data_IF_982238976366
#
_entry.id   IF_982238976366
#
_cell.length_a   1.000
_cell.length_b   1.000
_cell.length_c   1.000
_cell.angle_alpha   90.00
_cell.angle_beta   90.00
_cell.angle_gamma   90.00
#
_symmetry.space_group_name_H-M   'P 1'
#
loop_
_entity.id
_entity.type
_entity.pdbx_description
1 polymer ?
#
# COMPACT_ATOMS: atom_id res chain seq x y z
N UNK A 1 -24.91 2.95 15.86
CA UNK A 1 -24.20 2.13 14.64
C UNK A 1 -24.55 0.64 14.70
N UNK A 2 -24.33 -0.14 15.68
CA UNK A 2 -24.61 -1.44 16.04
C UNK A 2 -25.99 -1.56 16.00
N UNK A 3 -27.22 -0.62 16.51
CA UNK A 3 -28.38 -1.27 16.54
C UNK A 3 -28.88 -1.03 15.02
N UNK A 4 -28.64 0.20 14.24
CA UNK A 4 -29.05 1.07 13.47
C UNK A 4 -28.22 1.14 12.08
N UNK A 5 -27.23 0.01 11.77
CA UNK A 5 -26.34 -0.26 10.84
C UNK A 5 -25.87 0.60 10.66
N UNK A 6 -25.30 0.82 9.09
CA UNK A 6 -24.75 2.03 8.66
C UNK A 6 -25.44 3.20 8.29
N UNK A 7 -26.55 3.07 8.18
CA UNK A 7 -27.73 4.16 8.07
C UNK A 7 -27.80 5.18 9.48
N UNK A 8 -27.19 4.55 10.44
CA UNK A 8 -27.00 5.45 11.34
C UNK A 8 -26.14 6.27 11.18
N UNK A 9 -25.02 5.71 10.66
CA UNK A 9 -23.71 6.79 10.20
C UNK A 9 -23.95 7.62 9.20
N UNK A 10 -24.44 7.38 7.98
CA UNK A 10 -24.66 7.80 6.88
C UNK A 10 -25.64 8.54 6.80
N UNK A 11 -27.50 8.66 7.27
CA UNK A 11 -28.62 9.31 7.16
C UNK A 11 -28.93 9.48 8.67
N UNK A 12 -28.37 8.95 9.43
CA UNK A 12 -28.92 8.82 10.80
C UNK A 12 -28.65 10.27 11.77
N UNK A 13 -28.86 10.16 12.87
CA UNK A 13 -28.53 11.19 13.95
C UNK A 13 -26.91 11.42 14.20
N UNK A 14 -26.06 10.17 14.18
CA UNK A 14 -24.51 10.41 13.73
C UNK A 14 -23.84 11.60 12.98
N UNK A 15 -25.06 11.44 11.42
CA UNK A 15 -24.82 12.35 10.22
C UNK A 15 -24.95 13.62 10.14
N UNK A 16 -25.98 13.52 11.14
CA UNK A 16 -27.11 15.00 11.26
C UNK A 16 -25.83 15.44 12.30
N UNK A 17 -25.13 15.13 13.71
CA UNK A 17 -24.47 15.72 14.24
C UNK A 17 -22.96 16.07 13.77
N UNK A 18 -22.60 14.86 13.07
CA UNK A 18 -21.28 15.23 12.04
C UNK A 18 -21.67 16.76 11.15
N UNK A 19 -22.21 16.71 10.69
CA UNK A 19 -22.78 17.71 9.41
C UNK A 19 -22.84 19.37 10.37
N UNK A 20 -23.25 19.13 11.57
CA UNK A 20 -23.93 20.19 12.29
C UNK A 20 -22.73 20.55 12.71
N UNK A 21 -21.18 19.77 13.43
CA UNK A 21 -20.57 20.20 13.68
C UNK A 21 -19.47 20.32 12.37
N UNK A 22 -19.35 20.29 11.56
CA UNK A 22 -18.61 20.51 9.96
C UNK A 22 -18.54 21.60 9.97
N UNK A 23 -19.63 22.01 10.05
CA UNK A 23 -20.84 23.39 9.29
C UNK A 23 -19.82 24.26 10.09
N UNK A 24 -20.48 24.48 11.67
CA UNK A 24 -20.07 25.53 12.68
C UNK A 24 -18.52 25.54 12.13
N UNK A 25 -17.68 24.88 11.78
CA UNK A 25 -15.95 24.70 11.34
C UNK A 25 -15.78 25.32 10.12
N UNK A 26 -16.86 25.58 9.33
CA UNK A 26 -16.99 26.70 7.81
C UNK A 26 -16.80 25.26 6.81
N UNK A 27 -16.96 24.25 7.16
CA UNK A 27 -16.61 22.74 5.91
C UNK A 27 -18.31 22.73 4.91
N UNK A 28 -17.74 22.00 4.12
CA UNK A 28 -18.76 22.15 2.65
C UNK A 28 -19.46 20.78 2.41
N UNK A 29 -19.26 20.31 3.40
CA UNK A 29 -19.55 18.50 3.77
C UNK A 29 -20.95 18.40 4.16
N UNK A 30 -21.97 17.95 3.40
CA UNK A 30 -23.63 18.34 3.72
C UNK A 30 -24.00 16.84 3.96
N UNK A 31 -25.21 16.34 4.52
CA UNK A 31 -25.97 15.81 4.98
C UNK A 31 -26.16 14.61 3.74
N UNK A 32 -26.52 15.53 2.27
CA UNK A 32 -26.56 14.81 1.16
C UNK A 32 -24.35 14.11 0.59
N UNK A 33 -24.29 14.73 0.52
CA UNK A 33 -22.61 14.34 0.79
C UNK A 33 -22.84 12.70 1.32
N UNK A 34 -22.96 12.97 2.73
CA UNK A 34 -22.85 11.23 3.81
C UNK A 34 -23.77 10.80 3.09
N UNK A 35 -25.06 11.02 2.67
CA UNK A 35 -26.36 10.08 2.49
C UNK A 35 -26.13 9.26 1.12
N UNK A 36 -25.43 9.98 0.18
CA UNK A 36 -25.21 9.51 -1.33
C UNK A 36 -24.13 8.62 -1.50
N UNK A 37 -23.22 8.43 -0.56
CA UNK A 37 -22.08 7.58 0.07
C UNK A 37 -22.28 5.80 0.24
N UNK A 38 -21.83 5.12 -0.82
CA UNK A 38 -22.03 3.69 -0.78
C UNK A 38 -20.84 2.92 -0.75
N UNK A 39 -20.50 2.04 -0.36
CA UNK A 39 -19.02 0.86 -0.70
C UNK A 39 -19.64 0.48 -1.86
N UNK A 40 -18.21 -0.17 -2.58
CA UNK A 40 -18.41 -0.09 -4.04
C UNK A 40 -17.52 -1.22 -4.52
N UNK A 41 -17.92 -2.18 -4.45
CA UNK A 41 -17.47 -3.60 -5.05
C UNK A 41 -16.72 -3.60 -6.55
N UNK A 42 -15.19 -3.35 -6.23
CA UNK A 42 -14.38 -3.22 -7.78
C UNK A 42 -13.72 -4.56 -8.14
N UNK A 43 -13.64 -5.10 -9.26
CA UNK A 43 -12.35 -5.95 -9.62
C UNK A 43 -11.36 -6.20 -9.17
N UNK A 44 -10.61 -6.68 -8.48
CA UNK A 44 -9.37 -6.67 -8.16
C UNK A 44 -8.73 -7.11 -9.59
N UNK A 45 -7.34 -5.99 -9.23
CA UNK A 45 -6.52 -6.22 -10.11
C UNK A 45 -5.00 -7.71 -9.75
N UNK A 46 -4.28 -8.77 -11.13
CA UNK A 46 -3.93 -9.59 -10.33
C UNK A 46 -2.99 -9.98 -11.25
N UNK A 47 -1.86 -10.84 -11.28
CA UNK A 47 -0.83 -10.92 -12.01
C UNK A 47 -0.17 -12.37 -11.22
N UNK A 48 0.11 -13.33 -12.12
CA UNK A 48 0.95 -14.50 -11.94
C UNK A 48 2.89 -13.95 -11.61
N UNK A 49 3.06 -14.86 -10.61
CA UNK A 49 4.30 -14.72 -10.31
C UNK A 49 5.10 -16.08 -9.80
N UNK A 50 5.86 -16.38 -9.85
CA UNK A 50 6.47 -17.85 -9.05
C UNK A 50 5.25 -18.52 -8.79
N UNK A 51 4.39 -19.36 -9.67
CA UNK A 51 3.62 -20.24 -9.55
C UNK A 51 2.32 -19.57 -8.45
N UNK A 52 2.20 -18.43 -8.32
CA UNK A 52 1.18 -17.45 -7.96
C UNK A 52 0.61 -16.31 -8.62
N UNK A 53 -0.90 -16.31 -7.92
CA UNK A 53 -1.83 -15.24 -8.00
C UNK A 53 -1.77 -14.34 -7.41
N UNK A 54 -1.04 -13.10 -7.89
CA UNK A 54 -0.78 -12.06 -6.63
C UNK A 54 -2.06 -11.15 -6.54
N UNK A 55 -3.32 -11.02 -5.99
CA UNK A 55 -4.46 -10.16 -6.16
C UNK A 55 -4.23 -8.47 -5.50
N UNK A 56 -4.65 -7.74 -5.47
CA UNK A 56 -4.72 -6.18 -5.01
C UNK A 56 -5.76 -5.58 -5.86
N UNK A 57 -5.83 -4.00 -5.07
CA UNK A 57 -7.05 -3.54 -5.31
C UNK A 57 -7.00 -2.81 -6.36
N UNK A 58 -7.65 -2.06 -7.37
CA UNK A 58 -7.85 -1.45 -8.55
C UNK A 58 -7.08 0.00 -7.83
N UNK A 59 -7.13 1.05 -9.17
CA UNK A 59 -7.33 2.67 -8.97
C UNK A 59 -8.87 2.60 -8.51
N UNK A 60 -8.89 3.94 -7.26
CA UNK A 60 -8.00 4.69 -7.26
C UNK A 60 -6.58 4.40 -6.25
N UNK A 61 -6.10 3.11 -6.32
CA UNK A 61 -5.54 2.88 -4.82
C UNK A 61 -3.78 2.23 -5.50
N UNK A 62 -2.89 2.33 -5.40
CA UNK A 62 -1.65 2.27 -5.68
C UNK A 62 -1.09 0.64 -5.79
N UNK A 63 -1.98 -0.59 -5.51
CA UNK A 63 -2.05 -1.83 -5.97
C UNK A 63 -0.93 -2.44 -7.10
N UNK A 64 -1.15 -1.36 -8.38
CA UNK A 64 -0.92 -1.98 -9.50
C UNK A 64 0.83 -1.77 -9.58
N UNK A 65 1.26 -0.88 -8.80
CA UNK A 65 3.11 -0.41 -8.22
C UNK A 65 3.79 -1.76 -7.64
N UNK A 66 2.93 -2.54 -7.33
CA UNK A 66 3.29 -4.03 -6.43
C UNK A 66 3.11 -5.24 -7.60
N UNK A 67 1.97 -5.09 -8.53
CA UNK A 67 2.32 -6.04 -10.23
C UNK A 67 3.40 -5.34 -10.98
N UNK A 68 3.24 -4.14 -11.11
CA UNK A 68 4.68 -3.94 -11.58
C UNK A 68 6.10 -3.85 -11.77
N UNK A 69 6.50 -4.03 -10.07
CA UNK A 69 7.90 -4.72 -9.74
C UNK A 69 7.95 -5.83 -10.06
N UNK A 70 6.27 -6.36 -9.45
CA UNK A 70 6.93 -8.49 -9.72
C UNK A 70 6.74 -8.96 -11.01
N UNK A 71 5.87 -7.85 -11.64
CA UNK A 71 5.99 -8.58 -13.30
C UNK A 71 7.72 -8.20 -14.09
N UNK A 72 8.18 -6.96 -13.97
CA UNK A 72 9.44 -6.50 -13.91
C UNK A 72 10.25 -7.50 -13.20
N UNK A 73 10.48 -7.70 -12.23
CA UNK A 73 11.51 -8.95 -11.99
C UNK A 73 11.48 -10.38 -12.53
N UNK A 74 10.31 -10.57 -13.14
CA UNK A 74 10.28 -11.86 -14.20
C UNK A 74 11.19 -11.87 -15.50
N UNK A 75 11.47 -10.51 -15.68
CA UNK A 75 11.77 -9.89 -16.87
C UNK A 75 13.34 -9.80 -16.80
N UNK A 76 14.14 -9.84 -15.34
CA UNK A 76 15.27 -9.13 -15.41
C UNK A 76 16.30 -10.42 -15.69
N UNK A 77 16.91 -9.83 -16.59
CA UNK A 77 18.26 -11.01 -16.97
C UNK A 77 18.90 -11.95 -15.86
N UNK A 78 19.41 -12.58 -16.63
CA UNK A 78 19.79 -14.37 -15.94
C UNK A 78 21.06 -13.72 -15.21
N UNK A 79 20.99 -14.08 -13.78
CA UNK A 79 21.92 -13.90 -12.98
C UNK A 79 21.77 -12.33 -11.84
N UNK A 80 20.93 -11.29 -12.23
CA UNK A 80 20.22 -10.38 -11.42
C UNK A 80 20.02 -10.94 -10.05
N UNK A 81 20.84 -10.83 -9.13
CA UNK A 81 20.15 -11.14 -7.52
C UNK A 81 20.23 -10.21 -7.14
N UNK A 82 18.36 -9.76 -6.65
CA UNK A 82 18.12 -8.43 -6.53
C UNK A 82 18.31 -8.26 -5.03
N UNK A 83 18.52 -9.63 -4.31
CA UNK A 83 18.72 -9.89 -2.84
C UNK A 83 20.07 -9.56 -2.37
N UNK A 84 21.09 -9.28 -3.07
CA UNK A 84 22.09 -8.82 -3.26
C UNK A 84 22.84 -7.93 -4.16
N UNK A 85 23.80 -8.18 -4.89
CA UNK A 85 24.54 -7.23 -5.68
C UNK A 85 23.56 -6.40 -7.54
N UNK A 86 22.31 -6.81 -7.66
CA UNK A 86 21.21 -6.45 -7.92
C UNK A 86 20.44 -5.57 -7.61
N UNK A 87 20.41 -5.15 -5.92
CA UNK A 87 19.31 -4.92 -5.80
C UNK A 87 19.49 -3.29 -5.82
N UNK A 88 20.41 -2.80 -6.39
CA UNK A 88 20.43 -1.42 -7.19
C UNK A 88 19.03 -1.38 -8.39
N UNK A 89 19.34 -2.18 -9.26
CA UNK A 89 18.45 -2.31 -10.13
C UNK A 89 16.64 -2.67 -9.47
N UNK A 90 16.79 -3.07 -8.61
CA UNK A 90 15.81 -3.63 -7.87
C UNK A 90 14.82 -1.73 -7.45
N UNK A 91 16.20 -1.36 -6.81
CA UNK A 91 15.86 0.27 -6.43
C UNK A 91 15.01 1.05 -7.56
N UNK A 92 16.07 1.01 -8.87
CA UNK A 92 15.76 1.79 -9.99
C UNK A 92 14.03 0.79 -10.40
N UNK A 93 13.36 0.09 -10.51
CA UNK A 93 12.17 -0.44 -10.50
C UNK A 93 11.39 0.45 -9.71
N UNK A 94 11.54 0.42 -8.54
CA UNK A 94 10.67 1.07 -7.43
C UNK A 94 10.64 2.80 -7.54
N UNK A 95 11.58 3.21 -8.13
CA UNK A 95 12.32 4.57 -8.55
C UNK A 95 10.82 5.17 -9.80
N UNK A 96 11.25 4.20 -10.56
CA UNK A 96 9.95 3.92 -11.89
C UNK A 96 8.50 4.06 -11.47
N UNK A 97 8.18 2.85 -10.81
CA UNK A 97 6.76 2.80 -10.19
C UNK A 97 6.52 4.17 -9.35
N UNK A 98 7.11 4.82 -8.45
CA UNK A 98 6.99 5.86 -7.76
C UNK A 98 6.65 6.74 -8.36
N UNK A 99 7.25 7.21 -9.49
CA UNK A 99 7.12 8.13 -10.85
C UNK A 99 5.45 7.90 -11.75
N UNK A 100 5.54 6.75 -12.05
CA UNK A 100 4.46 6.49 -12.62
C UNK A 100 2.98 6.24 -11.28
N UNK A 101 3.00 6.03 -10.69
CA UNK A 101 1.98 6.22 -8.73
C UNK A 101 1.53 8.00 -9.13
N UNK A 102 3.01 8.91 -9.15
CA UNK A 102 2.50 10.14 -9.56
C UNK A 102 2.05 10.68 -10.44
N UNK A 103 2.01 9.84 -11.16
CA UNK A 103 1.08 10.51 -12.58
C UNK A 103 -0.47 9.65 -12.62
N UNK A 104 -0.20 8.61 -12.33
CA UNK A 104 -1.77 7.95 -12.28
C UNK A 104 -2.63 7.69 -11.18
N UNK A 105 -2.21 8.08 -10.12
CA UNK A 105 -2.75 7.81 -8.60
C UNK A 105 -4.06 8.74 -8.18
N UNK A 106 -5.67 8.00 -9.20
CA UNK A 106 -6.63 9.21 -9.31
C UNK A 106 -7.91 8.34 -9.02
N UNK A 107 -8.95 8.83 -8.79
CA UNK A 107 -10.57 8.38 -9.57
C UNK A 107 -10.64 8.09 -10.61
N UNK A 108 -10.43 6.68 -11.02
CA UNK A 108 -11.15 6.24 -12.17
C UNK A 108 -12.08 6.94 -12.86
N UNK A 109 -12.86 7.64 -11.70
CA UNK A 109 -14.05 7.98 -12.54
C UNK A 109 -14.08 9.66 -12.94
N UNK A 110 -12.78 10.39 -13.02
CA UNK A 110 -12.79 11.50 -13.07
C UNK A 110 -11.20 11.44 -13.67
N UNK A 111 -11.02 10.56 -15.12
CA UNK A 111 -9.98 10.08 -15.86
C UNK A 111 -10.16 10.83 -16.82
N UNK A 112 -11.05 11.97 -17.26
CA UNK A 112 -11.33 13.02 -18.43
C UNK A 112 -9.70 13.55 -18.51
N UNK A 113 -8.74 13.68 -17.34
CA UNK A 113 -6.91 13.93 -17.11
C UNK A 113 -6.21 13.18 -18.68
N UNK A 114 -5.83 13.81 -19.71
CA UNK A 114 -4.99 13.30 -21.00
C UNK A 114 -3.85 13.00 -19.70
N UNK A 115 -4.21 11.46 -19.78
CA UNK A 115 -2.61 10.61 -18.70
C UNK A 115 -2.48 9.67 -20.16
N UNK A 116 -1.71 9.70 -21.26
CA UNK A 116 -0.64 9.18 -21.86
C UNK A 116 -0.40 7.60 -21.36
N UNK A 117 -0.99 7.03 -20.52
CA UNK A 117 -0.60 5.80 -19.62
C UNK A 117 -1.76 5.24 -19.05
N UNK A 118 -2.51 3.94 -19.35
CA UNK A 118 -3.51 3.31 -18.33
C UNK A 118 -2.55 1.89 -17.64
N UNK A 119 -3.35 1.71 -16.73
CA UNK A 119 -2.65 0.56 -15.47
C UNK A 119 -2.69 -0.28 -16.55
N UNK A 120 -3.30 -0.84 -17.33
CA UNK A 120 -3.59 -2.05 -18.43
C UNK A 120 -2.21 -1.69 -18.95
N UNK A 121 -1.58 -0.65 -19.65
CA UNK A 121 -0.57 -0.16 -20.60
C UNK A 121 0.52 -0.18 -19.52
N UNK A 122 0.57 -0.19 -18.47
CA UNK A 122 2.18 -0.19 -17.63
C UNK A 122 2.39 -2.11 -17.19
N UNK A 123 1.19 -2.79 -17.28
CA UNK A 123 0.99 -3.68 -16.70
C UNK A 123 1.19 -5.26 -18.11
N UNK A 124 1.39 -4.41 -19.33
CA UNK A 124 1.59 -4.99 -20.41
C UNK A 124 2.86 -5.94 -20.35
N UNK A 125 2.95 -6.64 -20.74
CA UNK A 125 3.83 -7.86 -21.00
C UNK A 125 5.21 -6.80 -21.35
N UNK A 126 5.37 -5.93 -22.58
CA UNK A 126 6.27 -5.75 -23.12
C UNK A 126 6.44 -4.13 -22.19
N UNK A 127 6.03 -3.03 -21.50
CA UNK A 127 5.97 -1.95 -21.15
C UNK A 127 6.86 -3.36 -19.20
N UNK A 128 6.39 -4.03 -19.00
CA UNK A 128 7.46 -4.73 -17.95
C UNK A 128 8.96 -5.03 -18.32
N UNK A 129 8.87 -5.74 -19.18
CA UNK A 129 10.45 -6.15 -20.15
C UNK A 129 10.67 -4.97 -20.46
N UNK A 130 10.62 -3.89 -20.79
CA UNK A 130 11.50 -2.56 -20.96
C UNK A 130 11.92 -2.04 -19.67
N UNK A 131 10.75 -2.19 -19.06
CA UNK A 131 10.85 -1.90 -17.37
C UNK A 131 12.42 -2.67 -16.67
N UNK A 132 12.55 -3.97 -17.17
CA UNK A 132 13.56 -4.53 -16.45
C UNK A 132 15.14 -4.43 -17.01
N UNK A 133 14.77 -4.05 -18.38
CA UNK A 133 15.74 -4.06 -18.96
C UNK A 133 16.74 -2.27 -18.88
N UNK A 134 15.67 -1.53 -18.70
CA UNK A 134 16.50 -0.13 -18.45
C UNK A 134 16.83 0.29 -16.81
N UNK A 135 16.13 -0.69 -16.07
CA UNK A 135 16.16 -0.88 -14.43
C UNK A 135 17.95 -1.51 -14.04
N UNK A 136 18.38 -2.20 -15.37
CA UNK A 136 19.75 -3.17 -14.76
C UNK A 136 20.78 -1.54 -14.97
N UNK A 137 20.33 -1.02 -15.45
CA UNK A 137 21.19 0.52 -16.21
C UNK A 137 21.31 2.16 -15.14
N UNK A 138 19.93 1.81 -14.46
CA UNK A 138 19.63 2.88 -14.00
C UNK A 138 20.27 3.15 -12.71
N UNK A 139 20.04 4.38 -12.85
CA UNK A 139 20.58 5.23 -11.23
C UNK A 139 19.06 5.62 -10.51
N UNK A 140 19.61 6.36 -9.25
CA UNK A 140 18.77 7.69 -8.81
C UNK A 140 18.25 9.06 -9.93
N UNK A 141 17.69 9.34 -9.96
CA UNK A 141 17.05 9.91 -10.62
C UNK A 141 16.95 11.25 -9.73
N UNK A 142 17.41 12.66 -10.11
CA UNK A 142 17.30 13.70 -8.78
C UNK A 142 15.74 14.26 -9.62
N UNK A 143 15.10 14.82 -8.24
CA UNK A 143 13.76 15.03 -8.14
C UNK A 143 13.15 15.76 -7.14
N UNK A 144 12.61 16.78 -6.51
CA UNK A 144 12.16 17.23 -5.50
C UNK A 144 11.05 16.19 -5.46
N UNK A 145 9.76 15.78 -4.15
CA UNK A 145 8.25 15.53 -4.06
C UNK A 145 7.79 16.67 -3.93
N UNK A 146 6.61 16.88 -4.57
CA UNK A 146 5.53 17.61 -3.90
C UNK A 146 4.45 16.66 -3.07
N UNK A 147 4.91 16.43 -2.25
CA UNK A 147 3.78 15.15 -1.56
C UNK A 147 4.29 15.65 0.49
N UNK A 148 2.80 15.54 0.82
CA UNK A 148 2.50 15.46 2.50
C UNK A 148 2.90 14.11 2.69
N UNK A 149 3.67 14.14 4.34
CA UNK A 149 3.96 12.62 4.95
C UNK A 149 2.53 12.63 4.99
N UNK A 150 2.21 11.43 5.06
CA UNK A 150 1.56 10.17 5.88
C UNK A 150 2.45 9.92 6.88
N UNK A 151 2.45 10.35 8.15
CA UNK A 151 3.03 9.33 8.69
C UNK A 151 1.28 8.37 9.58
N UNK A 152 1.13 7.23 8.55
CA UNK A 152 -0.19 6.75 8.78
C UNK A 152 -0.38 6.51 10.06
N UNK A 153 -1.24 6.60 10.93
CA UNK A 153 -1.62 5.53 11.72
C UNK A 153 -3.07 4.83 10.66
N UNK A 154 -2.25 3.57 9.93
CA UNK A 154 -2.97 2.88 9.46
C UNK A 154 -3.06 1.36 10.01
N UNK A 155 -4.12 0.71 10.25
CA UNK A 155 -4.12 -0.80 10.64
C UNK A 155 -4.31 -1.90 9.78
N UNK A 156 -3.72 -2.25 9.81
CA UNK A 156 -3.73 -3.80 8.85
C UNK A 156 -4.51 -4.89 9.54
N UNK A 157 -5.49 -5.45 9.11
CA UNK A 157 -5.84 -6.95 9.63
C UNK A 157 -6.24 -8.00 8.97
N UNK A 158 -5.60 -8.87 9.04
CA UNK A 158 -5.64 -9.66 7.92
C UNK A 158 -6.20 -11.33 8.95
N UNK A 159 -7.32 -12.30 8.39
CA UNK A 159 -8.30 -13.21 9.16
C UNK A 159 -8.22 -14.00 8.16
N UNK A 160 -8.34 -15.34 7.76
CA UNK A 160 -8.56 -16.32 7.27
C UNK A 160 -9.65 -17.81 8.01
N UNK A 161 -10.75 -18.17 7.73
CA UNK A 161 -11.42 -19.39 7.90
C UNK A 161 -11.49 -20.87 7.86
N UNK A 162 -12.05 -21.97 8.52
CA UNK A 162 -12.13 -23.35 7.97
C UNK A 162 -13.21 -23.36 7.19
N UNK A 163 -13.64 -22.55 6.82
CA UNK A 163 -15.13 -22.46 6.25
C UNK A 163 -14.60 -21.41 4.68
N UNK A 164 -13.04 -21.21 4.44
CA UNK A 164 -12.86 -20.75 2.96
C UNK A 164 -13.01 -18.75 3.35
N UNK A 165 -13.75 -18.51 4.18
CA UNK A 165 -13.56 -17.33 4.17
C UNK A 165 -12.43 -16.14 4.32
N UNK A 166 -11.61 -15.19 3.77
CA UNK A 166 -10.42 -14.75 3.95
C UNK A 166 -10.79 -13.32 3.94
N UNK A 167 -9.89 -12.11 4.91
CA UNK A 167 -10.35 -11.12 4.47
C UNK A 167 -9.28 -10.14 4.97
N UNK A 168 -8.61 -9.32 4.29
CA UNK A 168 -7.62 -8.29 4.59
C UNK A 168 -7.86 -7.10 4.57
N UNK A 169 -8.16 -6.40 5.85
CA UNK A 169 -8.67 -4.84 6.35
C UNK A 169 -7.82 -4.52 6.17
N UNK A 170 -7.47 -3.30 5.60
CA UNK A 170 -6.73 -1.97 5.52
C UNK A 170 -7.43 -0.84 5.62
N UNK A 171 -7.27 0.15 6.62
CA UNK A 171 -8.08 1.06 7.66
C UNK A 171 -6.86 2.38 8.32
N UNK A 172 -7.41 3.60 7.70
CA UNK A 172 -6.70 4.76 8.01
C UNK A 172 -7.03 5.97 7.95
N UNK A 173 -7.37 6.83 9.06
CA UNK A 173 -7.69 8.12 8.96
C UNK A 173 -6.50 9.53 8.29
N UNK A 174 -5.70 8.95 7.25
CA UNK A 174 -4.29 9.08 6.63
C UNK A 174 -2.87 9.84 7.47
N UNK A 175 -3.02 10.99 8.14
CA UNK A 175 -2.37 11.42 9.10
C UNK A 175 -2.63 10.79 10.61
N UNK A 176 -1.70 10.70 11.44
CA UNK A 176 -1.87 10.34 12.85
C UNK A 176 -3.16 11.58 13.04
N UNK A 177 -4.50 10.95 14.06
CA UNK A 177 -5.30 11.40 14.07
C UNK A 177 -6.32 12.11 13.21
N UNK A 178 -6.00 11.58 11.67
CA UNK A 178 -6.40 12.17 10.66
C UNK A 178 -6.49 14.02 10.69
N UNK A 179 -7.70 14.17 11.05
CA UNK A 179 -7.87 16.01 10.56
C UNK A 179 -7.63 16.44 11.95
N UNK A 180 -7.21 16.15 13.10
CA UNK A 180 -7.43 16.40 14.20
C UNK A 180 -8.93 16.85 15.05
N UNK A 181 -9.92 16.82 14.31
CA UNK A 181 -11.43 17.25 14.53
C UNK A 181 -12.16 16.02 15.04
N UNK A 182 -12.31 16.28 16.50
CA UNK A 182 -13.33 15.04 16.83
C UNK A 182 -14.28 15.84 16.76
N UNK A 183 -16.09 14.93 16.59
CA UNK A 183 -17.09 14.98 17.50
C UNK A 183 -17.21 14.51 18.26
N UNK A 184 -17.44 15.67 19.47
CA UNK A 184 -17.62 15.11 20.83
C UNK A 184 -18.75 14.07 21.45
N UNK A 185 -19.79 14.58 20.31
CA UNK A 185 -20.83 13.53 21.16
C UNK A 185 -20.87 12.16 20.85
N UNK A 186 -19.99 11.93 19.76
CA UNK A 186 -19.97 10.44 19.11
C UNK A 186 -18.62 10.00 19.27
N UNK A 187 -17.49 10.54 19.66
CA UNK A 187 -16.57 10.47 19.69
C UNK A 187 -15.68 9.68 18.35
N UNK A 188 -16.38 10.37 17.24
CA UNK A 188 -15.33 10.00 16.57
C UNK A 188 -14.40 11.27 15.53
N UNK A 189 -13.11 10.48 15.00
CA UNK A 189 -12.01 11.40 15.02
C UNK A 189 -11.72 11.47 13.63
N UNK A 190 -12.42 12.43 12.73
CA UNK A 190 -12.12 12.53 11.16
C UNK A 190 -10.74 12.62 10.26
N UNK A 191 -11.40 11.32 9.47
CA UNK A 191 -9.84 11.59 8.60
C UNK A 191 -9.55 12.70 7.68
N UNK A 192 -8.24 13.19 7.20
CA UNK A 192 -7.70 13.95 6.60
C UNK A 192 -7.14 13.36 5.41
N UNK A 193 -8.12 12.41 4.59
CA UNK A 193 -7.83 11.68 3.24
C UNK A 193 -7.67 12.88 2.22
N UNK A 194 -8.78 13.90 2.65
CA UNK A 194 -8.56 14.76 1.12
C UNK A 194 -7.38 15.58 1.17
N UNK A 195 -6.12 15.62 2.38
CA UNK A 195 -5.03 16.29 1.93
C UNK A 195 -4.62 16.06 0.81
N UNK A 196 -4.56 14.67 0.39
CA UNK A 196 -3.92 13.90 -0.42
C UNK A 196 -3.84 14.84 -2.05
N UNK A 197 -5.19 15.03 -2.33
CA UNK A 197 -5.39 15.67 -3.53
C UNK A 197 -4.59 16.57 -3.83
N UNK A 198 -3.64 17.14 -5.17
CA UNK A 198 -3.31 18.29 -5.97
C UNK A 198 -4.35 19.20 -6.17
N UNK A 199 -3.26 20.56 -5.95
CA UNK A 199 -4.32 21.62 -6.26
C UNK A 199 -3.65 22.35 -7.68
N UNK A 200 -2.92 21.09 -8.33
CA UNK A 200 -2.15 21.97 -9.72
C UNK A 200 -3.55 21.08 -10.31
N UNK A 201 -3.88 21.65 -11.69
CA UNK A 201 -4.67 21.83 -12.48
C UNK A 201 -4.60 20.33 -13.47
N UNK A 202 -3.66 20.30 -13.85
CA UNK A 202 -2.89 19.26 -14.34
C UNK A 202 -2.39 18.18 -13.94
N UNK A 203 -2.84 18.19 -12.65
CA UNK A 203 -2.74 16.67 -12.12
C UNK A 203 -3.81 15.89 -12.21
N UNK A 204 -3.37 14.65 -12.88
CA UNK A 204 -5.01 13.47 -12.40
C UNK A 204 -5.68 13.10 -10.78
N UNK A 205 -4.76 13.85 -10.14
CA UNK A 205 -5.45 13.74 -8.69
C UNK A 205 -5.93 15.00 -8.55
N UNK A 206 -5.67 16.12 -9.12
CA UNK A 206 -6.42 17.52 -8.76
C UNK A 206 -8.50 17.17 -8.41
N UNK A 207 -8.15 18.62 -7.20
CA UNK A 207 -9.37 18.36 -6.45
C UNK A 207 -10.46 18.74 -7.16
N UNK A 208 -11.58 17.94 -7.20
CA UNK A 208 -12.78 18.01 -7.69
C UNK A 208 -14.11 17.38 -6.16
N UNK A 209 -15.28 18.27 -7.12
CA UNK A 209 -16.30 17.58 -5.97
C UNK A 209 -17.12 15.85 -6.36
N UNK A 210 -17.25 15.30 -5.50
CA UNK A 210 -17.44 14.11 -5.49
C UNK A 210 -16.25 13.31 -6.27
N UNK A 211 -15.08 13.55 -6.43
CA UNK A 211 -13.88 12.89 -6.93
C UNK A 211 -13.50 12.13 -5.28
N UNK A 212 -13.12 11.17 -5.72
CA UNK A 212 -12.14 10.42 -4.87
C UNK A 212 -10.93 10.80 -4.43
N UNK A 213 -10.29 11.56 -3.38
CA UNK A 213 -8.57 11.55 -3.57
C UNK A 213 -7.89 9.88 -3.69
N UNK A 214 -6.72 9.71 -4.45
CA UNK A 214 -5.75 9.00 -4.56
C UNK A 214 -5.37 7.89 -3.39
N UNK A 215 -5.54 6.82 -3.33
CA UNK A 215 -5.31 6.52 -1.87
C UNK A 215 -3.83 5.43 -1.82
N UNK A 216 -3.46 5.63 -0.77
CA UNK A 216 -2.12 4.35 -0.54
C UNK A 216 -2.89 3.07 0.00
N UNK A 217 -3.84 2.61 0.74
CA UNK A 217 -3.98 1.37 1.46
C UNK A 217 -4.49 0.77 0.38
N UNK A 218 -3.59 -0.53 0.11
CA UNK A 218 -3.24 -1.70 -1.15
C UNK A 218 -3.77 -2.92 -0.24
N UNK A 219 -5.07 -3.80 -0.14
CA UNK A 219 -4.58 -4.94 0.57
C UNK A 219 -4.06 -5.77 -0.67
N UNK A 220 -3.73 -7.15 -0.09
CA UNK A 220 -3.13 -8.16 -0.49
C UNK A 220 -3.65 -9.68 -0.34
N UNK A 221 -3.96 -10.41 -1.41
CA UNK A 221 -4.07 -11.73 -1.09
C UNK A 221 -3.63 -12.40 -2.74
N UNK A 222 -3.10 -13.59 -2.19
CA UNK A 222 -2.39 -14.90 -3.30
C UNK A 222 -2.76 -16.25 -3.29
N UNK A 223 -2.96 -16.41 -4.22
CA UNK A 223 -3.68 -17.64 -4.61
C UNK A 223 -2.53 -19.07 -5.19
N UNK A 224 -2.49 -19.95 -5.24
CA UNK A 224 -1.98 -21.03 -5.94
C UNK A 224 -2.89 -21.86 -6.33
N UNK A 225 -3.12 -21.37 -7.84
CA UNK A 225 -4.52 -21.94 -8.67
C UNK A 225 -5.32 -21.31 -7.44
N UNK A 226 -6.35 -22.37 -8.11
CA UNK A 226 -7.93 -21.40 -6.81
C UNK A 226 -7.92 -21.81 -5.95
N UNK A 227 -6.79 -21.81 -4.94
CA UNK A 227 -7.00 -22.30 -3.29
C UNK A 227 -5.91 -21.04 -3.04
N UNK A 228 -6.17 -20.38 -1.89
CA UNK A 228 -5.46 -19.29 -1.00
C UNK A 228 -4.29 -19.85 -0.22
N UNK A 229 -3.28 -18.81 -0.81
CA UNK A 229 -1.90 -19.62 -0.06
C UNK A 229 -1.75 -18.54 1.10
N UNK A 230 -1.84 -17.07 1.15
CA UNK A 230 -1.61 -15.58 1.57
C UNK A 230 -2.75 -15.00 1.54
N UNK A 231 -3.47 -14.36 2.70
CA UNK A 231 -3.53 -12.77 3.15
C UNK A 231 -2.65 -12.06 3.42
N UNK A 232 -2.39 -10.90 3.08
CA UNK A 232 -1.05 -9.68 3.32
C UNK A 232 -1.53 -8.68 3.66
N UNK A 233 -1.11 -7.59 4.75
CA UNK A 233 -2.06 -6.10 4.66
C UNK A 233 -0.63 -5.98 5.45
N UNK A 234 -0.34 -4.12 5.00
CA UNK A 234 0.74 -3.80 5.86
C UNK A 234 0.14 -2.23 6.37
N UNK A 235 0.59 -1.74 7.05
CA UNK A 235 0.82 -0.09 6.91
C UNK A 235 1.62 0.32 6.30
N UNK A 236 2.38 1.52 6.29
CA UNK A 236 3.11 2.35 5.46
C UNK A 236 3.16 2.89 4.44
N UNK A 237 1.94 4.07 4.14
CA UNK A 237 1.91 4.57 3.48
C UNK A 237 2.13 4.37 1.98
N UNK A 238 2.85 5.42 1.40
CA UNK A 238 3.49 4.75 0.10
C UNK A 238 4.20 3.66 -0.26
N UNK A 239 5.22 3.24 0.64
CA UNK A 239 6.47 2.10 1.19
C UNK A 239 4.89 0.89 1.17
N UNK A 240 3.77 0.63 0.48
CA UNK A 240 2.82 -0.57 1.19
C UNK A 240 2.77 -1.23 -0.06
N UNK A 241 3.09 -1.18 -1.61
CA UNK A 241 3.74 -1.95 -2.76
C UNK A 241 5.22 -2.58 -2.04
N UNK A 242 6.03 -1.94 -1.85
CA UNK A 242 7.11 -2.47 -1.82
C UNK A 242 7.77 -3.10 -0.28
N UNK A 243 6.71 -2.94 0.82
CA UNK A 243 6.91 -3.70 2.22
C UNK A 243 6.04 -5.20 1.53
N UNK A 244 5.17 -4.89 0.54
CA UNK A 244 4.06 -6.43 0.45
C UNK A 244 5.43 -7.07 -0.66
N UNK A 245 5.80 -6.22 -1.54
CA UNK A 245 7.05 -7.21 -2.40
C UNK A 245 7.99 -8.01 -1.54
N UNK A 246 8.42 -7.00 -0.63
CA UNK A 246 9.64 -7.88 0.18
C UNK A 246 9.23 -8.93 0.73
N UNK A 247 7.78 -8.75 1.50
CA UNK A 247 7.41 -9.99 2.73
C UNK A 247 7.12 -10.90 1.35
N UNK A 248 6.38 -11.22 0.23
CA UNK A 248 5.73 -11.29 -0.92
C UNK A 248 6.99 -12.28 -0.88
N UNK A 249 8.45 -12.00 -1.58
CA UNK A 249 9.34 -12.60 -2.01
C UNK A 249 9.98 -13.72 -1.20
N UNK A 250 9.88 -13.05 0.06
CA UNK A 250 10.68 -14.04 1.25
C UNK A 250 10.09 -15.56 1.35
N UNK A 251 8.08 -15.72 0.96
CA UNK A 251 7.19 -16.31 1.49
C UNK A 251 7.47 -17.62 0.29
N UNK A 252 7.35 -16.84 -0.95
CA UNK A 252 7.74 -17.67 -2.28
C UNK A 252 9.27 -18.01 -2.25
N UNK A 253 10.29 -17.45 -1.47
CA UNK A 253 11.25 -18.31 -1.27
C UNK A 253 11.55 -19.31 -0.50
N UNK A 254 10.32 -19.51 0.15
CA UNK A 254 9.94 -20.59 1.77
C UNK A 254 10.34 -20.12 2.71
N UNK A 255 10.24 -18.89 3.07
CA UNK A 255 10.22 -18.31 4.90
C UNK A 255 8.89 -18.72 5.31
N UNK A 256 8.96 -19.01 6.53
CA UNK A 256 8.18 -18.95 7.46
C UNK A 256 7.30 -17.29 7.35
N UNK A 257 6.20 -17.31 7.93
CA UNK A 257 5.38 -15.78 7.84
C UNK A 257 6.33 -15.12 8.90
N UNK A 258 6.56 -15.53 9.80
CA UNK A 258 7.39 -14.73 10.62
C UNK A 258 8.65 -14.40 10.64
N UNK A 259 9.21 -15.26 9.88
CA UNK A 259 10.46 -14.97 9.20
C UNK A 259 10.36 -13.58 7.85
N UNK A 260 9.46 -14.03 7.01
CA UNK A 260 8.83 -12.67 6.38
C UNK A 260 8.39 -11.47 6.83
N UNK A 261 8.28 -11.42 7.65
CA UNK A 261 7.32 -10.20 8.07
C UNK A 261 8.88 -9.55 8.75
N UNK A 262 9.38 -10.11 9.52
CA UNK A 262 10.92 -9.92 10.55
C UNK A 262 12.14 -9.74 9.67
N UNK A 263 12.17 -10.08 8.36
CA UNK A 263 13.09 -9.76 7.80
C UNK A 263 13.58 -8.15 7.67
N UNK A 264 14.81 -8.18 7.61
CA UNK A 264 15.28 -6.47 7.11
C UNK A 264 14.94 -5.98 5.86
N UNK A 265 14.14 -4.61 6.26
CA UNK A 265 13.63 -3.93 5.01
C UNK A 265 14.33 -2.69 4.42
N UNK A 266 13.89 -2.20 3.58
CA UNK A 266 14.78 -1.00 2.68
C UNK A 266 13.46 -0.56 1.63
N UNK A 267 13.06 0.74 1.83
CA UNK A 267 11.96 1.70 0.75
C UNK A 267 12.79 2.53 0.04
N UNK A 268 12.07 2.69 -1.44
CA UNK A 268 13.13 4.08 -2.48
C UNK A 268 11.62 4.76 -2.24
N UNK A 269 12.67 5.85 -2.10
CA UNK A 269 11.52 7.42 -2.04
C UNK A 269 11.44 8.19 -0.37
N UNK A 270 11.64 9.33 -0.27
CA UNK A 270 11.67 9.49 0.69
C UNK A 270 10.27 9.91 1.27
N UNK A 271 9.63 9.30 2.48
CA UNK A 271 8.30 9.38 3.00
C UNK A 271 7.36 10.63 2.80
N UNK A 272 8.47 11.46 3.20
CA UNK A 272 7.68 12.46 3.57
C UNK A 272 7.51 14.17 2.50
N UNK A 273 7.32 15.12 2.51
CA UNK A 273 6.82 16.15 2.24
C UNK A 273 8.18 17.15 1.74
N UNK A 274 8.80 17.26 0.55
CA UNK A 274 10.11 17.48 -0.05
C UNK A 274 11.22 16.64 0.29
N UNK A 275 10.68 15.81 0.88
CA UNK A 275 11.96 14.49 0.68
C UNK A 275 12.05 14.20 -0.95
N UNK A 276 13.67 13.68 -0.84
CA UNK A 276 13.86 13.43 -2.27
C UNK A 276 13.52 12.10 -2.73
N UNK A 277 13.26 11.81 -3.77
CA UNK A 277 13.03 10.42 -4.53
C UNK A 277 13.95 9.46 -4.69
N UNK A 278 15.57 10.08 -4.65
CA UNK A 278 16.52 9.52 -4.40
C UNK A 278 17.03 8.72 -3.27
N UNK A 279 15.94 9.59 -2.21
CA UNK A 279 16.18 8.74 -0.30
C UNK A 279 15.74 7.29 -0.31
N UNK A 280 16.91 6.61 -0.16
CA UNK A 280 16.13 5.41 0.43
C UNK A 280 16.11 5.01 1.56
N UNK A 281 15.56 4.78 2.81
CA UNK A 281 15.53 4.27 3.79
C UNK A 281 15.70 2.74 3.92
N UNK A 282 16.77 2.80 4.83
CA UNK A 282 16.73 0.81 5.08
C UNK A 282 17.45 0.69 6.46
N UNK A 283 16.82 -0.52 7.05
CA UNK A 283 17.40 -0.72 8.56
C UNK A 283 19.06 -1.66 7.81
N UNK A 284 19.40 -1.15 9.43
CA UNK A 284 20.75 -1.35 9.52
C UNK A 284 21.73 -2.41 9.42
N UNK A 285 20.93 -3.76 9.47
CA UNK A 285 20.94 -5.24 9.65
C UNK A 285 20.95 -5.32 8.42
N UNK A 286 20.87 -4.70 6.83
CA UNK A 286 19.73 -4.83 5.86
C UNK A 286 21.93 -5.28 5.40
N UNK A 287 21.75 -6.22 4.65
CA UNK A 287 23.57 -6.73 4.45
C UNK A 287 24.05 -5.58 3.48
N UNK A 288 24.74 -5.74 3.95
CA UNK A 288 25.99 -4.62 3.59
C UNK A 288 26.39 -4.58 2.01
N UNK A 289 26.03 -5.82 1.55
CA UNK A 289 26.34 -5.89 -0.38
C UNK A 289 25.15 -5.36 -0.75
N UNK A 290 23.95 -5.27 -0.17
CA UNK A 290 22.59 -4.68 -1.05
C UNK A 290 22.68 -3.35 -0.30
N UNK A 291 23.43 -2.65 0.36
CA UNK A 291 23.29 -1.32 0.95
C UNK A 291 24.39 -0.45 0.08
N UNK A 292 25.13 -1.29 -0.74
CA UNK A 292 26.25 -0.77 -1.34
C UNK A 292 25.96 -0.74 -2.87
N UNK A 293 25.47 -1.88 -3.04
CA UNK A 293 24.78 -2.00 -4.51
C UNK A 293 23.51 -1.03 -4.74
N UNK A 294 22.79 -0.66 -3.56
CA UNK A 294 21.70 0.23 -3.80
C UNK A 294 22.84 1.99 -3.99
N UNK A 295 23.23 1.63 -3.17
CA UNK A 295 24.57 3.14 -2.59
C UNK A 295 25.13 3.73 -4.40
N UNK A 296 25.21 2.90 -4.69
CA UNK A 296 26.61 2.94 -6.36
C UNK A 296 25.75 3.01 -7.36
N UNK A 297 24.45 2.47 -7.36
CA UNK A 297 23.56 3.66 -7.81
C UNK A 297 23.01 4.89 -8.04
N UNK A 298 23.34 5.53 -6.72
CA UNK A 298 23.76 6.82 -6.73
C UNK A 298 22.23 7.39 -5.97
N UNK A 299 21.85 6.02 -5.04
CA UNK A 299 20.52 6.89 -4.29
C UNK A 299 21.60 7.09 -2.66
N UNK A 300 20.36 7.94 -2.37
CA UNK A 300 21.15 7.93 -0.90
C UNK A 300 20.42 7.49 0.16
N UNK A 301 21.53 6.79 1.12
CA UNK A 301 20.73 5.90 1.99
C UNK A 301 20.60 6.84 3.78
N UNK A 302 19.19 6.64 4.09
CA UNK A 302 18.97 7.20 5.42
C UNK A 302 18.59 5.76 6.36
N UNK A 303 19.77 5.71 7.05
CA UNK A 303 19.61 4.52 8.12
C UNK A 303 18.60 4.62 9.37
N UNK A 304 18.31 3.42 9.44
CA UNK A 304 17.31 3.18 10.53
C UNK A 304 17.70 1.81 11.47
N UNK A 305 17.72 1.90 12.97
CA UNK A 305 18.21 0.72 14.19
C UNK A 305 17.18 -0.57 13.14
N UNK A 306 17.79 -1.28 13.34
CA UNK A 306 16.99 -2.81 12.98
C UNK A 306 15.22 -2.73 13.68
N UNK A 307 14.44 -3.52 13.38
CA UNK A 307 13.19 -3.09 13.18
C UNK A 307 12.73 -1.70 13.51
N UNK A 308 12.89 -0.84 12.68
CA UNK A 308 12.14 0.39 12.67
C UNK A 308 10.59 0.31 12.30
N UNK A 309 9.72 1.21 13.05
CA UNK A 309 8.81 1.32 12.55
C UNK A 309 8.79 2.12 11.65
N UNK A 310 9.43 3.28 10.93
CA UNK A 310 9.01 3.62 10.03
C UNK A 310 9.24 3.05 8.63
N UNK A 311 9.50 1.42 8.91
CA UNK A 311 9.44 0.53 7.68
C UNK A 311 8.43 -0.10 7.23
N UNK A 312 7.32 0.17 8.21
CA UNK A 312 5.66 -0.24 8.53
C UNK A 312 5.95 -2.05 8.95
N UNK A 313 4.46 -2.22 9.35
CA UNK A 313 3.74 -3.31 10.22
C UNK A 313 3.27 -4.20 9.04
N UNK A 314 3.90 -5.23 8.66
CA UNK A 314 2.77 -6.35 7.91
C UNK A 314 2.24 -7.60 9.07
N UNK A 315 1.03 -7.63 8.22
CA UNK A 315 0.38 -8.92 9.13
C UNK A 315 0.40 -10.23 8.04
N UNK A 316 0.82 -11.18 8.45
CA UNK A 316 0.35 -12.44 7.04
C UNK A 316 -0.29 -13.95 7.88
N UNK A 317 -1.47 -13.90 7.11
CA UNK A 317 -2.04 -15.44 7.21
C UNK A 317 -1.65 -16.27 5.90
N UNK A 318 -0.97 -17.18 6.08
CA UNK A 318 -0.36 -18.61 5.54
C UNK A 318 -2.09 -19.37 5.90
N UNK A 319 -2.36 -19.73 4.38
CA UNK A 319 -3.41 -21.08 4.26
C UNK A 319 -2.51 -22.41 4.29
N UNK A 320 -2.45 -23.36 4.93
CA UNK A 320 -2.01 -24.47 3.90
C UNK A 320 -2.98 -25.85 4.37
N UNK A 321 -2.93 -26.79 3.25
CA UNK A 321 -3.67 -27.71 3.63
C UNK A 321 -3.81 -28.23 5.04
N UNK A 322 -2.88 -28.37 5.81
CA UNK A 322 -2.78 -29.07 7.23
C UNK A 322 -3.19 -27.50 8.26
N UNK A 323 -3.78 -26.87 7.45
CA UNK A 323 -4.25 -25.58 8.34
C UNK A 323 -3.76 -24.16 8.33
N UNK A 324 -3.64 -23.19 9.20
CA UNK A 324 -3.00 -21.93 9.19
C UNK A 324 -1.49 -21.45 9.81
N UNK A 325 -1.34 -20.86 9.68
CA UNK A 325 0.23 -19.83 10.17
C UNK A 325 -0.12 -18.41 9.98
N UNK A 326 0.06 -17.51 11.15
CA UNK A 326 0.07 -16.21 11.15
C UNK A 326 1.09 -15.34 11.71
N UNK A 327 1.26 -14.59 11.23
CA UNK A 327 2.52 -14.00 12.01
C UNK A 327 1.87 -12.35 12.28
N UNK A 328 2.49 -11.25 12.93
CA UNK A 328 2.60 -10.36 13.27
C UNK A 328 4.48 -9.55 13.35
N UNK A 329 4.30 -8.60 12.49
CA UNK A 329 5.36 -7.74 12.72
C UNK A 329 6.24 -7.43 13.63
N UNK A 330 7.62 -7.85 13.72
CA UNK A 330 8.10 -6.99 15.27
C UNK A 330 8.38 -5.69 15.69
N UNK A 331 8.31 -4.96 14.39
CA UNK A 331 8.77 -3.39 14.49
C UNK A 331 7.50 -3.05 15.20
N UNK A 332 6.50 -3.30 15.90
CA UNK A 332 5.26 -2.51 16.46
C UNK A 332 4.50 -3.89 17.58
N UNK A 333 3.63 -3.32 18.52
CA UNK A 333 3.06 -4.17 19.16
C UNK A 333 1.84 -4.54 18.17
N UNK A 334 1.76 -5.81 18.38
CA UNK A 334 0.59 -6.52 17.49
C UNK A 334 0.69 -8.11 17.78
N UNK A 335 -0.33 -8.68 17.36
CA UNK A 335 -0.71 -9.92 17.46
C UNK A 335 -1.15 -10.93 16.36
N UNK A 336 -0.41 -12.26 16.02
CA UNK A 336 -1.32 -12.86 15.33
C UNK A 336 -1.70 -14.41 15.88
N UNK A 337 -2.37 -14.82 16.22
CA UNK A 337 -3.07 -16.05 16.36
C UNK A 337 -3.85 -17.29 15.54
N UNK A 338 -3.90 -18.40 15.69
CA UNK A 338 -4.32 -19.29 14.90
C UNK A 338 -5.38 -19.91 16.65
N UNK A 339 -6.71 -20.20 16.54
CA UNK A 339 -7.69 -19.98 17.55
C UNK A 339 -8.47 -21.45 16.57
N UNK A 340 -8.03 -22.64 17.56
CA UNK A 340 -9.61 -23.91 16.94
C UNK A 340 -10.71 -23.65 17.55
N UNK A 341 -11.56 -23.14 17.13
CA UNK A 341 -12.54 -23.77 17.25
C UNK A 341 -13.58 -25.07 17.84
N UNK A 342 -14.36 -24.57 18.48
CA UNK A 342 -15.01 -25.78 19.31
C UNK A 342 -16.39 -25.52 18.04
N UNK A 343 -15.74 -27.20 17.63
CA UNK A 343 -17.21 -27.56 16.81
C UNK A 343 -18.66 -27.13 17.53
N UNK A 344 -19.48 -26.10 16.93
CA UNK A 344 -20.40 -25.81 17.48
C UNK A 344 -21.84 -27.04 17.43
#
# INVERSE_FOLDING_TARGET
MAAGGADAFYSGSVAAELVAGLTRLGSRLSAADLSAFAPETATPLHRDHGGHTVWTSPLNTQGYQLLQVLGALGHLPEGVDVDGAGAGALAALWSRANRDRARLLADPRHADVDVDVDVDVLLADDALARAAEEAVTAGATDGPTAFVQPRGDTVAVVTSDSDGYAACLILSVFHPFGSGLLEPATGIVLHNRGAYFSLDPASSNCLAPGKRPGHTLMPVMVTRGDELAWVVGTMGGKAQPQIHAQVLRALFSGASPEQAVGAPRWVVGGLGAGEPEDLVLVESDVPDAVRGAIADRGYTLQEFPPHSEMLGHAQVVRVDADGFTAASDPRSDGRAMVVEGSAR
#
